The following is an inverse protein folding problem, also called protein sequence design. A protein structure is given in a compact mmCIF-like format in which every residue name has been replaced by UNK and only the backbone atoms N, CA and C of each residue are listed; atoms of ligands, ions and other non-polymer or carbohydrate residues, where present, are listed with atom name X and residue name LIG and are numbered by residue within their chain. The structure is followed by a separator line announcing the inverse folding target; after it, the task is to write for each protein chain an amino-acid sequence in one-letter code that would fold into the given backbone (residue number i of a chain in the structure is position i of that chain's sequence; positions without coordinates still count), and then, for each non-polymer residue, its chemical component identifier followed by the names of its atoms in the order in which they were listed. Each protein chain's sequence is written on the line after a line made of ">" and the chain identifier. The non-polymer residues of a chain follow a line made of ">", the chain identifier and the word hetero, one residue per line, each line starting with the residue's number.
data_IF_173931817870
#
_entry.id   IF_173931817870
#
_cell.length_a   1.000
_cell.length_b   1.000
_cell.length_c   1.000
_cell.angle_alpha   90.00
_cell.angle_beta   90.00
_cell.angle_gamma   90.00
#
_symmetry.space_group_name_H-M   'P 1'
#
loop_
_entity.id
_entity.type
_entity.pdbx_description
1 polymer ?
#
# COMPACT_ATOMS: atom_id res chain seq x y z
N UNK A 1 -17.28 0.47 24.24
CA UNK A 1 -15.85 -0.07 24.46
C UNK A 1 -15.15 1.32 25.13
N UNK A 2 -14.64 0.57 26.55
CA UNK A 2 -13.58 1.24 26.76
C UNK A 2 -12.13 1.53 26.89
N UNK A 3 -11.49 2.27 27.11
CA UNK A 3 -9.78 2.44 27.06
C UNK A 3 -9.06 0.73 27.63
N UNK A 4 -8.03 0.84 27.14
CA UNK A 4 -7.17 1.50 26.20
C UNK A 4 -8.19 0.95 24.70
N UNK A 5 -8.87 0.19 24.50
CA UNK A 5 -9.69 0.13 23.13
C UNK A 5 -10.00 1.58 22.39
N UNK A 6 -10.67 2.03 23.31
CA UNK A 6 -11.41 2.93 22.68
C UNK A 6 -9.90 4.32 22.32
N UNK A 7 -9.11 4.41 22.20
CA UNK A 7 -8.08 5.02 21.92
C UNK A 7 -7.86 5.24 20.18
N UNK A 8 -7.74 6.36 19.49
CA UNK A 8 -7.35 5.85 18.06
C UNK A 8 -5.54 5.48 17.84
N UNK A 9 -6.13 4.48 16.82
CA UNK A 9 -4.42 3.78 16.65
C UNK A 9 -4.30 2.63 17.49
N UNK A 10 -5.20 2.04 18.31
CA UNK A 10 -5.93 0.43 18.92
C UNK A 10 -6.61 0.50 18.05
N UNK A 11 -6.87 -1.01 17.98
CA UNK A 11 -8.24 -1.85 17.23
C UNK A 11 -9.13 -2.47 18.12
N UNK A 12 -10.04 -2.14 18.70
CA UNK A 12 -11.08 -2.50 19.61
C UNK A 12 -11.48 -3.60 19.30
N UNK A 13 -11.89 -4.99 19.64
CA UNK A 13 -12.03 -5.93 19.47
C UNK A 13 -13.09 -6.65 20.49
N UNK A 14 -14.36 -7.10 19.50
CA UNK A 14 -15.18 -7.96 20.32
C UNK A 14 -15.40 -9.32 20.59
N UNK A 15 -16.25 -10.12 20.78
CA UNK A 15 -16.14 -10.94 21.22
C UNK A 15 -17.26 -12.03 20.28
N UNK A 16 -17.18 -13.05 19.25
CA UNK A 16 -18.63 -13.57 19.38
C UNK A 16 -18.15 -15.62 19.92
N UNK A 17 -19.26 -16.05 19.91
CA UNK A 17 -19.29 -17.38 19.79
C UNK A 17 -19.26 -17.87 18.93
N UNK A 18 -19.41 -19.34 18.67
CA UNK A 18 -19.13 -20.62 17.56
C UNK A 18 -20.38 -20.16 16.65
N UNK A 19 -21.19 -19.97 16.65
CA UNK A 19 -22.53 -19.36 16.02
C UNK A 19 -22.42 -18.26 15.15
N UNK A 20 -21.38 -17.33 15.35
CA UNK A 20 -20.71 -15.87 14.81
C UNK A 20 -21.49 -15.12 15.28
N UNK A 21 -22.79 -15.18 16.77
CA UNK A 21 -23.00 -14.27 16.79
C UNK A 21 -22.10 -13.07 18.15
N UNK A 22 -22.66 -12.06 18.38
CA UNK A 22 -21.95 -11.79 19.69
C UNK A 22 -22.16 -11.91 21.16
N UNK A 23 -21.09 -12.53 21.75
CA UNK A 23 -21.05 -13.51 22.90
C UNK A 23 -22.01 -12.55 23.93
N UNK A 24 -22.70 -12.84 25.33
CA UNK A 24 -23.71 -12.08 25.85
C UNK A 24 -22.62 -10.98 26.66
N UNK A 25 -21.75 -11.02 27.23
CA UNK A 25 -20.31 -10.88 27.60
C UNK A 25 -19.97 -9.21 27.04
N UNK A 26 -19.96 -9.36 25.97
CA UNK A 26 -19.04 -8.30 25.14
C UNK A 26 -19.53 -7.13 24.68
N UNK A 27 -18.92 -6.19 25.15
CA UNK A 27 -18.95 -4.61 24.72
C UNK A 27 -18.86 -4.52 23.52
N UNK A 28 -20.04 -3.27 22.84
CA UNK A 28 -20.39 -3.05 21.61
C UNK A 28 -20.45 -1.61 22.11
N UNK A 29 -20.28 -0.64 20.68
CA UNK A 29 -20.67 0.90 20.66
C UNK A 29 -19.95 1.14 19.06
N UNK A 30 -19.91 2.31 19.07
CA UNK A 30 -18.97 3.67 18.15
C UNK A 30 -17.61 2.93 17.97
N UNK A 31 -17.29 3.37 19.19
CA UNK A 31 -15.80 2.93 18.94
C UNK A 31 -15.32 1.24 18.77
N UNK A 32 -16.06 0.42 18.21
CA UNK A 32 -15.81 -0.68 18.25
C UNK A 32 -15.34 -1.01 16.45
N UNK A 33 -14.21 -1.74 16.47
CA UNK A 33 -13.82 -1.99 15.24
C UNK A 33 -13.73 -3.17 14.34
N UNK A 34 -13.62 -4.22 15.14
CA UNK A 34 -13.96 -5.63 14.23
C UNK A 34 -14.67 -6.73 15.60
N UNK A 35 -14.96 -7.58 15.01
CA UNK A 35 -14.90 -8.72 15.67
C UNK A 35 -14.18 -10.11 15.88
N UNK A 36 -13.79 -10.63 16.90
CA UNK A 36 -13.07 -11.99 16.67
C UNK A 36 -13.73 -13.28 17.48
N UNK A 37 -13.27 -14.65 17.47
CA UNK A 37 -13.72 -15.61 17.96
C UNK A 37 -13.02 -15.53 19.13
N UNK A 38 -13.92 -15.38 20.29
CA UNK A 38 -14.14 -14.70 21.94
C UNK A 38 -14.73 -16.37 22.87
N UNK A 39 -15.81 -16.58 21.63
CA UNK A 39 -16.18 -17.76 22.58
C UNK A 39 -17.67 -17.48 23.64
N UNK A 40 -18.50 -18.19 23.79
CA UNK A 40 -19.69 -18.29 24.31
C UNK A 40 -19.90 -19.32 25.02
N UNK A 41 -20.07 -20.05 26.34
CA UNK A 41 -20.36 -20.83 27.20
C UNK A 41 -21.38 -21.30 27.91
N UNK A 42 -22.45 -20.04 27.46
CA UNK A 42 -23.72 -19.98 27.62
C UNK A 42 -24.37 -21.51 27.94
N UNK A 43 -24.52 -22.39 26.94
CA UNK A 43 -24.98 -23.31 26.38
C UNK A 43 -24.21 -24.75 26.50
N UNK A 44 -22.66 -24.60 27.22
CA UNK A 44 -21.68 -25.66 27.38
C UNK A 44 -20.24 -25.07 27.34
N UNK A 45 -19.33 -26.02 27.84
CA UNK A 45 -17.69 -25.07 27.95
C UNK A 45 -17.09 -25.29 26.87
N UNK A 46 -17.82 -26.36 25.72
CA UNK A 46 -17.05 -26.29 24.21
C UNK A 46 -17.54 -25.33 23.63
N UNK A 47 -18.39 -24.29 23.99
CA UNK A 47 -18.53 -22.80 23.36
C UNK A 47 -17.49 -22.03 23.13
N UNK A 48 -16.68 -22.10 24.65
CA UNK A 48 -15.45 -21.24 24.60
C UNK A 48 -14.43 -21.59 23.43
N UNK A 49 -13.11 -20.78 23.81
CA UNK A 49 -11.98 -20.93 22.88
C UNK A 49 -11.14 -21.78 23.55
N UNK A 50 -10.57 -23.29 23.19
CA UNK A 50 -9.32 -23.94 23.53
C UNK A 50 -8.00 -23.74 23.21
N UNK A 51 -7.30 -23.11 24.43
CA UNK A 51 -5.90 -22.71 24.36
C UNK A 51 -5.51 -23.62 25.41
N UNK A 52 -3.96 -23.72 25.10
CA UNK A 52 -2.97 -24.13 26.34
C UNK A 52 -2.90 -23.30 27.57
N UNK A 53 -2.94 -23.84 28.53
CA UNK A 53 -3.02 -22.59 29.75
C UNK A 53 -2.71 -23.85 31.17
N UNK A 54 -2.34 -23.28 31.68
CA UNK A 54 -1.67 -23.69 33.33
C UNK A 54 -3.28 -25.03 33.75
N UNK A 55 -2.06 -25.92 33.97
CA UNK A 55 -3.15 -26.93 34.91
C UNK A 55 -3.90 -26.51 36.24
N UNK A 56 -5.33 -26.48 36.36
CA UNK A 56 -5.59 -26.01 37.98
C UNK A 56 -5.52 -26.60 38.49
N UNK A 57 -4.80 -26.41 39.81
CA UNK A 57 -4.09 -26.89 41.20
C UNK A 57 -2.11 -27.39 40.87
N UNK A 58 -2.02 -27.46 39.72
CA UNK A 58 -0.80 -27.83 39.27
C UNK A 58 0.45 -27.14 38.46
N UNK A 59 0.56 -26.07 39.21
CA UNK A 59 1.70 -24.78 38.05
C UNK A 59 2.45 -25.03 37.74
N UNK A 60 3.10 -26.13 37.48
CA UNK A 60 4.11 -27.25 36.74
C UNK A 60 3.58 -27.85 35.85
N UNK A 61 2.65 -28.36 35.35
CA UNK A 61 1.78 -28.51 34.30
C UNK A 61 1.01 -27.62 33.40
N UNK A 62 1.04 -27.61 32.06
CA UNK A 62 -0.09 -27.10 31.49
C UNK A 62 -1.01 -28.32 30.79
N UNK A 63 -2.28 -27.67 30.22
CA UNK A 63 -3.50 -28.46 29.82
C UNK A 63 -4.52 -27.84 29.00
N UNK A 64 -4.84 -28.28 28.28
CA UNK A 64 -5.96 -27.20 26.84
C UNK A 64 -7.50 -26.92 27.78
N UNK A 65 -7.46 -25.71 27.85
CA UNK A 65 -8.51 -25.55 28.91
C UNK A 65 -9.59 -24.84 27.79
N UNK A 66 -11.27 -24.48 27.93
CA UNK A 66 -12.11 -24.26 27.27
C UNK A 66 -12.02 -22.27 28.09
N UNK A 67 -12.33 -21.35 27.42
CA UNK A 67 -12.01 -20.04 28.16
C UNK A 67 -13.14 -19.00 27.35
N UNK A 68 -13.63 -18.20 27.71
CA UNK A 68 -14.08 -17.48 27.18
C UNK A 68 -13.54 -15.76 27.41
N UNK A 69 -14.27 -14.64 26.66
CA UNK A 69 -13.70 -13.30 26.82
C UNK A 69 -13.32 -12.20 25.60
N UNK A 70 -13.71 -11.01 25.68
CA UNK A 70 -12.65 -10.30 24.61
C UNK A 70 -10.98 -10.74 24.70
N UNK A 71 -10.25 -10.84 26.03
CA UNK A 71 -9.16 -11.46 25.95
C UNK A 71 -8.70 -12.84 25.07
N UNK A 72 -9.90 -13.43 25.17
CA UNK A 72 -9.41 -14.88 23.50
C UNK A 72 -9.74 -13.99 22.28
N UNK A 73 -10.86 -13.02 22.29
CA UNK A 73 -10.78 -12.48 20.65
C UNK A 73 -9.83 -11.89 20.45
N UNK A 74 -9.03 -10.69 21.03
CA UNK A 74 -7.93 -9.84 20.52
C UNK A 74 -6.93 -10.62 20.21
N UNK A 75 -6.77 -11.93 20.94
CA UNK A 75 -5.06 -12.52 20.29
C UNK A 75 -5.57 -13.18 18.88
N UNK A 76 -7.02 -13.66 18.26
CA UNK A 76 -7.14 -14.20 17.27
C UNK A 76 -6.92 -12.80 16.32
N UNK A 77 -7.48 -11.29 16.08
CA UNK A 77 -7.23 -10.55 15.75
C UNK A 77 -5.91 -10.33 16.04
N UNK A 78 -5.11 -9.85 16.62
CA UNK A 78 -3.62 -9.79 16.53
C UNK A 78 -2.71 -10.98 15.81
N UNK A 79 -3.39 -12.14 15.87
CA UNK A 79 -2.82 -13.12 15.07
C UNK A 79 -3.14 -13.73 13.39
N UNK A 80 -3.85 -12.53 13.17
CA UNK A 80 -4.57 -12.15 11.50
C UNK A 80 -3.79 -11.10 11.26
N UNK A 81 -3.18 -9.55 12.07
CA UNK A 81 -2.76 -8.68 12.02
C UNK A 81 -1.15 -9.07 11.63
N UNK A 82 -0.40 -9.99 12.16
CA UNK A 82 0.36 -10.69 11.97
C UNK A 82 0.94 -11.31 11.17
N UNK A 83 0.23 -12.14 10.46
CA UNK A 83 -0.76 -12.50 8.82
C UNK A 83 -0.47 -11.40 7.99
N UNK A 84 -1.19 -10.63 8.32
CA UNK A 84 -0.55 -9.45 7.01
C UNK A 84 0.99 -8.81 7.03
N UNK A 85 1.09 -8.65 8.26
CA UNK A 85 2.78 -7.97 8.53
C UNK A 85 3.61 -8.95 7.90
N UNK A 86 3.49 -10.32 8.03
CA UNK A 86 4.13 -11.41 7.04
C UNK A 86 4.08 -11.29 5.58
N UNK A 87 2.89 -10.38 5.35
CA UNK A 87 2.94 -10.65 3.64
C UNK A 87 3.86 -9.24 3.43
N UNK A 88 3.98 -9.07 3.89
CA UNK A 88 4.71 -7.74 3.43
C UNK A 88 4.29 -6.41 3.87
N UNK A 89 2.87 -6.37 4.87
CA UNK A 89 1.98 -5.04 4.93
C UNK A 89 2.47 -4.64 6.22
N UNK A 90 3.76 -3.46 6.57
CA UNK A 90 3.97 -3.28 7.67
C UNK A 90 3.65 -1.90 8.20
N UNK A 91 2.53 -1.36 7.64
CA UNK A 91 1.97 0.07 8.46
C UNK A 91 0.94 -0.53 8.71
N UNK A 92 0.84 -0.05 10.20
CA UNK A 92 -0.19 -0.30 10.98
C UNK A 92 -1.70 0.09 10.47
N UNK A 93 -2.14 1.51 10.20
CA UNK A 93 -3.39 1.58 9.25
C UNK A 93 -3.46 0.74 8.25
N UNK A 94 -2.85 0.21 7.71
CA UNK A 94 -3.35 -0.10 6.42
C UNK A 94 -3.36 -2.16 6.70
N UNK A 95 -2.81 -2.43 8.13
CA UNK A 95 -2.87 -3.71 8.46
C UNK A 95 -4.53 -3.46 8.89
N UNK A 96 -4.74 -2.64 10.03
CA UNK A 96 -6.21 -2.14 10.45
C UNK A 96 -7.04 -2.33 9.19
N UNK A 97 -6.98 -1.22 8.06
CA UNK A 97 -7.79 -1.49 6.85
C UNK A 97 -7.74 -2.84 6.39
N UNK A 98 -6.96 -3.56 5.98
CA UNK A 98 -7.37 -5.00 5.47
C UNK A 98 -7.78 -5.52 6.38
N UNK A 99 -7.72 -5.66 8.07
CA UNK A 99 -8.85 -6.22 8.65
C UNK A 99 -9.84 -6.33 8.81
N UNK A 100 -10.67 -4.97 8.64
CA UNK A 100 -11.74 -4.03 8.86
C UNK A 100 -12.10 -4.67 7.34
N UNK A 101 -11.60 -4.28 6.30
CA UNK A 101 -12.20 -4.14 4.53
C UNK A 101 -12.59 -5.93 4.80
N UNK A 102 -11.44 -6.48 5.00
CA UNK A 102 -11.80 -8.25 4.92
C UNK A 102 -12.21 -8.96 6.00
N UNK A 103 -13.29 -8.64 6.91
CA UNK A 103 -14.26 -8.55 7.88
C UNK A 103 -15.62 -9.56 7.29
N UNK A 104 -15.63 -10.36 7.78
CA UNK A 104 -17.37 -10.99 7.20
C UNK A 104 -18.41 -10.72 8.51
N UNK A 105 -19.21 -9.66 7.95
CA UNK A 105 -19.89 -8.70 8.79
C UNK A 105 -21.11 -9.88 9.07
N UNK A 106 -21.73 -10.59 9.87
CA UNK A 106 -22.76 -11.70 9.98
C UNK A 106 -24.31 -10.39 9.02
N UNK A 107 -24.52 -9.43 9.14
CA UNK A 107 -25.53 -8.85 8.70
C UNK A 107 -25.40 -8.20 7.26
N UNK A 108 -24.31 -8.33 6.57
CA UNK A 108 -24.36 -7.74 5.49
C UNK A 108 -24.21 -6.16 5.41
N UNK A 109 -23.69 -5.83 6.59
CA UNK A 109 -23.32 -4.25 6.16
C UNK A 109 -21.60 -3.78 6.58
N UNK A 110 -21.43 -2.76 6.08
CA UNK A 110 -20.36 -2.33 6.48
C UNK A 110 -19.71 -2.36 8.14
N UNK A 111 -20.69 -1.77 8.39
CA UNK A 111 -19.72 -1.70 10.15
C UNK A 111 -21.31 -1.84 11.15
N UNK A 112 -21.87 -1.93 12.29
CA UNK A 112 -21.98 -1.69 12.99
C UNK A 112 -21.68 -1.76 14.17
N UNK A 113 -22.43 -0.98 15.09
CA UNK A 113 -22.03 -0.93 16.88
C UNK A 113 -21.95 -2.36 17.53
N UNK A 114 -22.08 -3.50 16.99
CA UNK A 114 -21.92 -4.70 17.61
C UNK A 114 -21.48 -5.76 17.00
N UNK A 115 -20.87 -5.45 15.64
CA UNK A 115 -19.89 -6.40 15.28
C UNK A 115 -18.95 -5.61 14.57
N UNK A 116 -18.84 -4.46 14.88
CA UNK A 116 -17.77 -3.57 14.27
C UNK A 116 -17.92 -3.42 13.02
N UNK A 117 -16.84 -3.60 11.86
CA UNK A 117 -16.60 -4.34 10.60
C UNK A 117 -17.00 -5.60 10.14
N UNK A 118 -17.24 -6.41 11.07
CA UNK A 118 -17.54 -8.04 11.44
C UNK A 118 -16.22 -8.74 12.02
N UNK A 119 -16.62 -10.22 11.78
CA UNK A 119 -15.71 -11.64 12.00
C UNK A 119 -14.90 -11.26 11.23
N UNK A 120 -13.22 -11.06 11.82
CA UNK A 120 -12.23 -11.59 11.17
C UNK A 120 -11.93 -12.65 10.00
N UNK A 121 -11.56 -12.95 8.81
CA UNK A 121 -11.13 -13.50 7.88
C UNK A 121 -10.00 -13.70 7.55
N UNK A 122 -8.99 -14.85 8.29
CA UNK A 122 -7.16 -14.70 7.79
C UNK A 122 -6.91 -14.94 6.64
N UNK A 123 -7.93 -15.93 5.81
CA UNK A 123 -7.96 -16.05 4.67
C UNK A 123 -7.79 -14.81 3.18
N UNK A 124 -9.02 -14.40 3.56
CA UNK A 124 -9.17 -13.23 2.69
C UNK A 124 -8.14 -12.26 3.29
N UNK A 125 -7.73 -11.39 4.56
CA UNK A 125 -7.00 -10.65 5.01
C UNK A 125 -5.54 -11.18 4.71
N UNK A 126 -4.79 -12.60 4.58
CA UNK A 126 -3.73 -12.75 3.68
C UNK A 126 -3.59 -12.48 2.03
N UNK A 127 -4.71 -13.16 1.65
CA UNK A 127 -4.90 -12.74 0.02
C UNK A 127 -5.05 -11.16 -0.47
N UNK A 128 -5.72 -10.66 0.33
CA UNK A 128 -5.92 -9.17 0.10
C UNK A 128 -4.14 -8.13 0.37
N UNK A 129 -3.70 -8.56 1.77
CA UNK A 129 -2.31 -8.09 1.55
C UNK A 129 -1.47 -8.78 0.41
N UNK A 130 -1.71 -10.20 0.06
CA UNK A 130 -0.98 -10.49 -1.06
C UNK A 130 -1.42 -9.92 -2.37
N UNK A 131 -2.10 -9.34 -2.65
CA UNK A 131 -2.66 -8.69 -3.89
C UNK A 131 -2.18 -7.39 -4.20
N UNK A 132 -1.10 -7.64 -4.81
CA UNK A 132 -0.17 -7.05 -4.97
C UNK A 132 -0.43 -5.67 -6.65
N UNK A 133 -0.45 -4.77 -6.36
CA UNK A 133 -0.39 -3.89 -6.88
C UNK A 133 -0.10 -3.47 -8.25
N UNK A 134 0.57 -4.81 -8.86
CA UNK A 134 1.47 -5.09 -9.85
C UNK A 134 0.67 -4.91 -11.30
N UNK A 135 -0.68 -5.49 -11.27
CA UNK A 135 -0.90 -5.18 -12.90
C UNK A 135 -1.82 -4.03 -13.43
N UNK A 136 -2.33 -3.28 -11.57
CA UNK A 136 -2.35 -1.93 -11.94
C UNK A 136 -1.32 -0.96 -12.30
N UNK A 137 -0.31 -0.89 -11.72
CA UNK A 137 1.27 -0.48 -11.93
C UNK A 137 1.57 -0.89 -13.36
N UNK A 138 1.55 -2.24 -13.94
CA UNK A 138 1.60 -2.41 -15.52
C UNK A 138 1.04 -2.18 -16.36
N UNK A 139 -0.74 -1.93 -16.05
CA UNK A 139 -1.48 -1.19 -16.71
C UNK A 139 -1.78 0.26 -17.15
N UNK A 140 -0.82 0.86 -15.88
CA UNK A 140 -0.39 2.36 -15.73
C UNK A 140 1.22 2.60 -16.73
N UNK A 141 1.88 1.52 -16.52
CA UNK A 141 3.20 1.95 -17.41
C UNK A 141 2.96 1.53 -18.90
N UNK A 142 1.95 0.27 -19.15
CA UNK A 142 1.78 0.40 -20.73
C UNK A 142 1.12 1.68 -21.20
N UNK A 143 -0.14 2.11 -20.47
CA UNK A 143 -0.48 3.66 -20.59
C UNK A 143 0.03 4.62 -21.55
N UNK A 144 1.77 4.62 -20.23
CA UNK A 144 2.27 6.02 -20.43
C UNK A 144 3.23 5.24 -21.68
N UNK A 145 3.91 4.27 -21.69
CA UNK A 145 4.22 3.87 -22.80
C UNK A 145 3.93 4.39 -24.28
N UNK A 146 2.42 3.88 -24.20
CA UNK A 146 1.62 4.45 -25.49
C UNK A 146 1.59 6.04 -25.42
N UNK A 147 1.80 6.59 -24.55
CA UNK A 147 1.52 8.79 -24.07
C UNK A 147 2.80 8.78 -24.24
N UNK A 148 3.84 8.05 -24.11
CA UNK A 148 5.21 8.85 -24.42
C UNK A 148 5.71 8.45 -26.55
N UNK A 149 4.91 7.58 -26.72
CA UNK A 149 5.34 6.94 -28.33
C UNK A 149 4.06 8.12 -29.17
N UNK A 150 2.92 8.70 -28.33
CA UNK A 150 1.93 9.28 -29.28
C UNK A 150 2.21 10.82 -28.57
N UNK A 151 2.09 11.20 -27.10
CA UNK A 151 2.39 12.30 -26.39
C UNK A 151 3.60 13.46 -27.09
N UNK A 152 4.91 13.04 -27.22
CA UNK A 152 5.65 13.64 -27.92
C UNK A 152 5.60 14.20 -29.32
N UNK A 153 4.28 13.71 -30.11
CA UNK A 153 3.80 14.10 -30.94
C UNK A 153 2.54 15.22 -30.76
N UNK A 154 2.01 15.34 -29.57
CA UNK A 154 0.80 15.38 -29.52
C UNK A 154 0.32 17.12 -28.46
N UNK A 155 1.61 17.43 -28.25
CA UNK A 155 1.72 19.22 -28.24
C UNK A 155 1.21 19.80 -29.20
N UNK A 156 0.39 20.63 -29.26
CA UNK A 156 -0.30 21.05 -30.62
C UNK A 156 1.11 21.75 -30.63
N UNK A 157 1.90 21.36 -32.29
CA UNK A 157 2.57 22.28 -32.18
C UNK A 157 2.12 23.56 -33.26
N UNK A 158 2.94 24.61 -32.40
CA UNK A 158 2.12 25.84 -32.85
C UNK A 158 3.24 26.38 -33.94
N UNK A 159 2.47 26.91 -35.03
CA UNK A 159 3.76 27.60 -35.85
C UNK A 159 4.87 28.44 -35.70
N UNK A 160 5.72 27.71 -35.53
CA UNK A 160 7.27 28.47 -34.75
C UNK A 160 8.17 27.02 -33.87
N UNK A 161 7.37 25.98 -33.77
CA UNK A 161 8.10 24.85 -33.06
C UNK A 161 8.89 24.33 -33.74
N UNK A 162 10.17 23.95 -33.52
CA UNK A 162 10.99 23.70 -34.63
C UNK A 162 11.22 22.53 -35.10
N UNK A 163 11.83 21.61 -36.01
CA UNK A 163 11.78 20.59 -36.54
C UNK A 163 11.47 19.22 -35.75
N UNK A 164 10.38 18.28 -36.11
CA UNK A 164 10.71 17.59 -35.27
C UNK A 164 11.23 16.54 -34.82
N UNK A 165 11.65 15.80 -33.36
CA UNK A 165 12.61 15.44 -32.66
C UNK A 165 12.61 14.08 -33.59
N UNK A 166 13.70 13.51 -33.64
CA UNK A 166 14.24 11.98 -34.74
C UNK A 166 13.96 11.22 -33.90
N UNK A 167 13.53 10.15 -34.92
CA UNK A 167 13.46 8.71 -35.01
C UNK A 167 14.44 8.73 -33.50
N UNK A 168 15.49 8.60 -33.36
CA UNK A 168 16.16 8.40 -32.26
C UNK A 168 16.11 8.90 -31.24
N UNK A 169 15.75 10.04 -31.28
CA UNK A 169 15.23 10.97 -30.17
C UNK A 169 13.92 10.66 -29.27
N UNK A 170 13.42 10.31 -30.44
CA UNK A 170 11.99 9.50 -29.97
C UNK A 170 11.93 8.15 -29.17
N UNK A 171 12.88 7.68 -29.63
CA UNK A 171 13.29 6.25 -28.84
C UNK A 171 14.09 6.40 -27.79
N UNK A 172 14.83 7.31 -27.82
CA UNK A 172 15.78 7.91 -26.00
C UNK A 172 14.43 7.87 -25.46
N UNK A 173 13.79 9.18 -25.51
CA UNK A 173 12.31 9.31 -24.77
C UNK A 173 11.74 8.06 -24.69
N UNK A 174 11.09 7.27 -25.37
CA UNK A 174 10.57 6.40 -25.04
C UNK A 174 11.09 5.57 -24.06
N UNK A 175 11.98 5.15 -24.41
CA UNK A 175 13.20 4.37 -23.36
C UNK A 175 13.56 4.58 -22.08
N UNK A 176 13.71 6.08 -21.83
CA UNK A 176 13.71 6.99 -20.92
C UNK A 176 12.82 7.20 -19.93
N UNK A 177 10.95 7.35 -20.63
CA UNK A 177 10.04 7.26 -20.09
C UNK A 177 9.89 5.84 -19.47
N UNK A 178 9.63 4.85 -20.37
CA UNK A 178 9.68 3.38 -20.25
C UNK A 178 10.68 3.22 -19.01
N UNK A 179 12.06 3.47 -18.90
CA UNK A 179 12.76 2.85 -18.09
C UNK A 179 12.66 4.05 -16.58
N UNK A 180 12.36 5.15 -16.76
CA UNK A 180 11.47 5.36 -15.39
C UNK A 180 10.82 5.04 -15.26
N UNK A 181 9.73 4.12 -15.44
CA UNK A 181 8.30 3.37 -15.55
C UNK A 181 8.90 2.31 -15.64
N UNK A 182 10.02 1.61 -15.93
CA UNK A 182 10.23 0.10 -16.73
C UNK A 182 10.17 -0.48 -18.32
N UNK A 183 11.54 -0.86 -18.42
CA UNK A 183 11.61 -1.94 -19.48
C UNK A 183 12.82 -2.39 -19.53
N UNK A 184 13.36 -3.50 -20.56
CA UNK A 184 12.72 -4.79 -20.07
C UNK A 184 13.18 -5.88 -20.71
N UNK A 185 12.26 -7.22 -20.80
CA UNK A 185 12.70 -8.68 -21.68
C UNK A 185 14.14 -9.90 -21.01
N UNK A 186 13.55 -10.14 -20.01
CA UNK A 186 14.29 -11.08 -19.58
C UNK A 186 14.47 -11.47 -17.99
N UNK A 187 14.28 -10.19 -17.04
CA UNK A 187 14.31 -10.10 -16.32
C UNK A 187 12.78 -9.54 -15.18
N UNK A 188 11.66 -9.77 -16.00
CA UNK A 188 10.28 -9.06 -16.38
C UNK A 188 9.30 -8.96 -14.94
N UNK A 189 9.73 -8.53 -14.13
CA UNK A 189 8.50 -8.70 -13.06
C UNK A 189 8.78 -7.14 -11.84
N UNK A 190 10.38 -6.80 -11.97
CA UNK A 190 9.86 -5.54 -10.58
C UNK A 190 10.93 -4.23 -11.42
N UNK A 191 10.58 -3.26 -11.46
CA UNK A 191 10.85 -2.03 -12.29
C UNK A 191 11.99 -1.95 -11.75
N UNK A 192 13.10 -1.07 -12.49
CA UNK A 192 14.52 -0.49 -12.20
C UNK A 192 14.85 -0.29 -10.81
N UNK A 193 13.73 1.14 -11.04
CA UNK A 193 13.74 1.80 -9.44
C UNK A 193 13.30 0.86 -8.61
N UNK A 194 12.08 0.33 -8.80
CA UNK A 194 11.94 -1.16 -7.79
C UNK A 194 12.58 -1.77 -6.87
N UNK A 195 13.56 -2.31 -7.89
CA UNK A 195 14.91 -2.96 -7.42
C UNK A 195 15.42 -2.72 -6.68
N UNK A 196 15.93 -1.12 -7.62
CA UNK A 196 16.85 -0.23 -6.45
C UNK A 196 16.30 0.41 -5.39
N UNK A 197 15.22 0.57 -5.25
CA UNK A 197 13.98 0.94 -4.04
C UNK A 197 14.74 -0.67 -2.85
N UNK A 198 14.02 -1.67 -3.36
CA UNK A 198 13.78 -3.05 -2.58
C UNK A 198 15.20 -3.56 -2.16
N UNK A 199 16.45 -3.41 -3.17
CA UNK A 199 17.66 -3.70 -2.57
C UNK A 199 18.32 -3.02 -1.94
N UNK A 200 18.38 -1.64 -1.85
CA UNK A 200 18.88 -0.37 -1.05
C UNK A 200 18.04 -0.51 0.39
N UNK A 201 16.65 -1.23 0.32
CA UNK A 201 16.05 -0.61 1.36
C UNK A 201 15.38 0.45 1.48
N UNK A 202 15.31 1.17 0.15
CA UNK A 202 15.04 2.25 0.17
C UNK A 202 13.03 2.83 -0.54
N UNK A 203 12.27 1.52 -0.97
CA UNK A 203 11.25 1.18 -1.20
C UNK A 203 9.86 1.87 0.06
N UNK A 204 9.25 3.10 -0.30
CA UNK A 204 8.41 3.78 0.77
C UNK A 204 9.14 5.14 1.29
N UNK A 205 10.30 5.36 1.08
CA UNK A 205 11.03 5.97 1.68
C UNK A 205 10.88 7.41 1.29
N UNK A 206 10.72 8.72 1.63
CA UNK A 206 10.31 10.11 0.96
C UNK A 206 11.66 10.48 0.25
N UNK A 207 12.64 9.89 0.21
CA UNK A 207 13.97 10.51 -0.53
C UNK A 207 13.90 9.57 -1.65
N UNK A 208 13.24 8.51 -1.51
CA UNK A 208 13.16 7.90 -3.59
C UNK A 208 12.22 8.24 -3.37
N UNK A 209 10.84 8.20 -2.91
CA UNK A 209 9.55 8.77 -3.68
C UNK A 209 9.64 10.31 -3.65
N UNK A 210 10.53 11.00 -4.45
CA UNK A 210 11.11 12.77 -4.34
C UNK A 210 11.30 12.07 -5.91
N UNK A 211 11.40 14.01 -6.36
CA UNK A 211 12.25 14.24 -7.82
C UNK A 211 13.82 14.23 -7.53
N UNK A 212 14.35 13.96 -6.10
CA UNK A 212 15.57 13.85 -6.08
C UNK A 212 16.33 13.38 -7.23
N UNK A 213 16.41 11.65 -7.26
CA UNK A 213 16.88 10.95 -8.14
C UNK A 213 17.30 11.11 -9.75
N UNK A 214 15.90 11.73 -9.91
CA UNK A 214 15.67 12.05 -11.69
C UNK A 214 16.45 13.61 -11.75
N UNK A 215 15.95 14.13 -10.34
CA UNK A 215 17.10 15.61 -10.64
C UNK A 215 18.35 16.02 -10.52
N UNK A 216 19.13 14.58 -9.76
CA UNK A 216 20.80 14.99 -9.67
C UNK A 216 20.93 13.70 -11.01
N UNK A 217 20.43 12.48 -10.96
CA UNK A 217 20.63 12.12 -12.65
C UNK A 217 20.66 13.28 -13.67
N UNK A 218 19.78 14.25 -13.76
CA UNK A 218 19.45 15.11 -14.83
C UNK A 218 20.74 16.21 -14.89
N UNK A 219 20.97 16.36 -13.14
CA UNK A 219 22.16 17.42 -12.88
C UNK A 219 23.58 17.14 -13.96
N UNK A 220 23.72 15.88 -13.44
CA UNK A 220 25.08 15.13 -14.13
C UNK A 220 25.22 14.96 -15.56
N UNK A 221 24.00 14.76 -16.15
CA UNK A 221 24.24 14.31 -16.94
C UNK A 221 23.85 15.31 -18.45
N UNK A 222 22.98 16.05 -18.40
CA UNK A 222 22.49 17.47 -18.97
C UNK A 222 23.38 17.90 -19.71
N UNK A 223 24.72 18.12 -20.07
CA UNK A 223 25.91 18.22 -20.32
C UNK A 223 25.64 17.42 -21.66
N UNK A 224 25.85 16.09 -21.64
CA UNK A 224 25.72 14.92 -23.04
C UNK A 224 24.33 15.44 -23.33
N UNK A 225 24.96 15.90 -24.69
CA UNK A 225 23.65 16.41 -25.42
C UNK A 225 22.67 14.83 -26.49
N UNK A 226 23.81 13.64 -26.58
CA UNK A 226 22.88 12.32 -27.00
C UNK A 226 22.15 12.14 -25.72
N UNK A 227 21.94 12.18 -24.31
CA UNK A 227 21.45 11.81 -23.27
C UNK A 227 19.95 12.80 -22.57
N UNK A 228 19.98 13.66 -23.47
CA UNK A 228 18.63 14.63 -23.28
C UNK A 228 17.50 13.90 -23.38
N UNK A 229 17.41 13.34 -24.55
CA UNK A 229 16.08 12.18 -24.78
C UNK A 229 15.65 11.27 -23.69
N UNK A 230 16.88 10.50 -23.53
CA UNK A 230 16.87 9.62 -21.94
C UNK A 230 16.21 10.44 -21.18
N UNK A 231 16.61 11.56 -20.51
CA UNK A 231 16.64 12.45 -18.91
C UNK A 231 14.94 12.97 -19.48
N UNK A 232 14.71 13.58 -20.35
CA UNK A 232 13.39 13.82 -20.74
C UNK A 232 12.73 12.73 -20.57
N UNK A 233 12.30 11.59 -21.21
CA UNK A 233 11.96 10.66 -20.61
C UNK A 233 12.08 9.69 -19.29
N UNK A 234 13.24 10.08 -18.91
CA UNK A 234 13.36 9.50 -17.02
C UNK A 234 12.37 10.34 -15.99
N UNK A 235 12.45 11.71 -16.64
CA UNK A 235 11.58 12.45 -15.73
C UNK A 235 9.87 12.79 -15.84
N UNK A 236 9.66 12.49 -17.30
CA UNK A 236 8.20 12.14 -17.01
C UNK A 236 8.05 10.92 -16.87
N UNK A 237 8.88 9.75 -16.78
CA UNK A 237 8.52 8.47 -16.22
C UNK A 237 8.49 8.56 -14.74
N UNK A 238 9.08 8.95 -14.20
CA UNK A 238 9.40 9.32 -12.71
C UNK A 238 8.37 10.36 -12.03
N UNK A 239 8.02 11.12 -13.00
CA UNK A 239 6.54 12.31 -13.16
C UNK A 239 5.34 11.51 -12.68
N UNK A 240 5.44 10.36 -13.71
CA UNK A 240 4.05 9.32 -13.51
C UNK A 240 3.54 8.65 -12.51
N UNK A 241 5.24 7.86 -12.33
CA UNK A 241 4.75 6.86 -10.99
C UNK A 241 4.46 7.64 -9.45
N UNK A 242 5.00 9.23 -9.40
CA UNK A 242 4.96 9.91 -8.01
C UNK A 242 3.52 10.35 -8.54
N UNK A 243 2.39 10.84 -9.80
CA UNK A 243 1.39 10.97 -9.86
C UNK A 243 0.07 9.77 -9.44
N UNK A 244 0.18 8.61 -9.63
CA UNK A 244 0.24 7.45 -9.98
C UNK A 244 0.09 6.74 -8.10
N UNK A 245 1.31 7.26 -7.72
CA UNK A 245 1.23 6.81 -6.33
C UNK A 245 0.14 8.16 -5.07
N UNK A 246 0.19 9.35 -5.87
CA UNK A 246 -0.57 10.02 -5.47
C UNK A 246 -2.01 9.74 -5.53
N UNK A 247 -2.58 9.15 -6.28
CA UNK A 247 -3.64 9.03 -6.58
C UNK A 247 -3.57 7.90 -6.49
N UNK A 248 -4.03 6.55 -6.63
CA UNK A 248 -4.22 5.19 -7.16
C UNK A 248 -3.85 4.81 -5.44
N UNK A 249 -2.49 4.42 -5.50
CA UNK A 249 -2.23 3.71 -4.24
C UNK A 249 -2.09 4.18 -2.83
N UNK A 250 -2.33 3.57 -1.78
CA UNK A 250 -2.38 3.59 -0.11
C UNK A 250 -0.65 3.96 -0.26
N UNK A 251 -0.22 5.22 -0.40
CA UNK A 251 1.13 5.58 -0.16
C UNK A 251 1.32 6.09 1.16
N UNK A 252 2.00 4.93 2.00
CA UNK A 252 2.83 5.82 2.82
C UNK A 252 4.17 5.82 2.59
N UNK A 253 4.66 7.50 2.44
CA UNK A 253 5.98 7.90 2.36
C UNK A 253 6.71 8.01 3.51
N UNK A 254 7.39 7.06 3.43
CA UNK A 254 8.11 6.78 5.75
C UNK A 254 8.75 8.03 5.20
N UNK A 255 8.92 8.64 6.30
CA UNK A 255 9.81 9.77 6.97
C UNK A 255 8.83 11.24 6.78
N UNK A 256 7.84 10.75 6.36
CA UNK A 256 7.10 12.20 6.36
C UNK A 256 6.35 12.84 7.08
N UNK A 257 6.38 13.96 8.01
CA UNK A 257 4.93 13.72 9.10
C UNK A 257 3.69 14.30 8.65
N UNK A 258 2.13 13.46 9.29
CA UNK A 258 1.28 14.09 8.33
C UNK A 258 0.10 12.81 7.53
N UNK A 259 0.81 11.42 7.52
CA UNK A 259 0.10 10.22 6.85
C UNK A 259 -0.15 10.58 5.34
N UNK A 260 -1.02 9.18 5.09
CA UNK A 260 -1.20 9.84 3.78
C UNK A 260 -2.24 10.72 3.00
N UNK A 261 -2.70 11.87 3.63
CA UNK A 261 -2.92 12.86 3.11
C UNK A 261 -1.60 14.07 2.53
N UNK A 262 -0.83 13.75 3.68
CA UNK A 262 0.81 14.34 3.18
C UNK A 262 1.34 13.56 2.38
N UNK A 263 1.40 12.54 2.06
CA UNK A 263 2.24 11.26 1.21
C UNK A 263 1.89 11.79 -0.07
N UNK A 264 0.57 11.79 -0.15
CA UNK A 264 -0.24 12.73 -1.55
C UNK A 264 0.01 14.14 -1.82
N UNK A 265 0.21 14.46 -1.02
CA UNK A 265 1.21 15.82 -1.64
C UNK A 265 2.03 16.38 -1.68
N UNK A 266 3.51 15.53 -1.29
CA UNK A 266 5.01 15.21 -0.87
C UNK A 266 4.54 14.77 -2.66
N UNK A 267 4.73 13.72 -2.83
CA UNK A 267 4.18 12.95 -4.22
C UNK A 267 4.03 13.53 -5.42
N UNK A 268 2.57 14.48 -5.35
CA UNK A 268 2.03 15.36 -6.31
C UNK A 268 2.96 16.46 -6.51
N UNK A 269 3.51 16.90 -5.10
CA UNK A 269 4.90 18.19 -5.78
C UNK A 269 5.97 17.77 -6.17
N UNK A 270 6.38 16.57 -5.64
CA UNK A 270 7.69 15.86 -6.48
C UNK A 270 7.39 15.34 -8.14
N UNK A 271 6.67 14.94 -8.16
CA UNK A 271 5.83 15.07 -9.51
C UNK A 271 6.07 16.42 -10.52
N UNK A 272 5.28 17.44 -9.97
CA UNK A 272 5.30 18.92 -10.39
C UNK A 272 6.77 19.31 -10.75
N UNK A 273 7.68 18.64 -9.67
CA UNK A 273 9.36 18.97 -10.15
C UNK A 273 9.57 18.42 -11.09
N UNK A 274 9.47 17.06 -11.06
CA UNK A 274 10.01 15.90 -11.85
C UNK A 274 9.17 16.24 -13.54
N UNK A 275 7.83 17.04 -14.04
CA UNK A 275 7.77 17.46 -14.80
C UNK A 275 8.31 18.78 -15.45
N UNK A 276 8.80 19.31 -14.45
CA UNK A 276 9.44 20.61 -14.94
C UNK A 276 10.76 20.72 -15.49
N UNK A 277 11.28 19.36 -14.86
CA UNK A 277 12.34 19.13 -15.31
C UNK A 277 12.55 18.57 -16.74
N UNK A 278 11.70 17.95 -16.85
CA UNK A 278 11.12 17.53 -18.60
C UNK A 278 11.02 18.10 -19.37
N UNK A 279 10.27 19.17 -19.17
CA UNK A 279 10.14 20.48 -19.72
C UNK A 279 11.19 21.52 -20.25
N UNK A 280 12.10 21.48 -19.17
CA UNK A 280 13.65 22.49 -19.55
C UNK A 280 13.90 21.57 -20.06
N UNK A 281 14.31 20.09 -19.94
CA UNK A 281 15.44 19.49 -20.80
C UNK A 281 15.21 19.36 -22.34
N UNK A 282 13.84 19.07 -22.78
CA UNK A 282 13.12 19.26 -24.06
C UNK A 282 13.78 20.68 -24.53
N UNK A 283 13.24 21.51 -23.88
CA UNK A 283 13.49 23.36 -24.29
C UNK A 283 15.06 23.17 -25.00
N UNK A 284 15.88 22.71 -24.07
CA UNK A 284 17.79 22.65 -24.18
C UNK A 284 18.12 21.38 -25.54
N UNK A 285 17.21 20.85 -25.89
CA UNK A 285 17.46 19.80 -27.17
C UNK A 285 16.91 20.37 -28.66
N UNK A 286 15.94 21.53 -28.45
CA UNK A 286 15.38 22.48 -29.52
C UNK A 286 16.73 22.84 -30.11
#
# INVERSE_FOLDING_TARGET
>A
ISYPAAYQGSVAVAATGKEGKRSFYSNWGKDLDISAPGGDQSNGKEGGVLQNTIMVGDPAHNDYLWFQGTSMASPHAAGVAGLIVSAGVDNPKEVERILKETARHPNKVEWDKEYGAGIIDAEAAVIAAGKSYQDERLGFAGLLGLLGLTGVGLGRRREGDGPAPSPSQRLLTVAGLVGGVGLGAGLLVTPLAYVAGTSLGLMGSGLFLSALVPAVLTLLLLQVKSLRGLLTGLNLGWAALLLHGAVVLPTLVAGIPGGAGWDRLWLAANACVALYLARKINKLSE
#
